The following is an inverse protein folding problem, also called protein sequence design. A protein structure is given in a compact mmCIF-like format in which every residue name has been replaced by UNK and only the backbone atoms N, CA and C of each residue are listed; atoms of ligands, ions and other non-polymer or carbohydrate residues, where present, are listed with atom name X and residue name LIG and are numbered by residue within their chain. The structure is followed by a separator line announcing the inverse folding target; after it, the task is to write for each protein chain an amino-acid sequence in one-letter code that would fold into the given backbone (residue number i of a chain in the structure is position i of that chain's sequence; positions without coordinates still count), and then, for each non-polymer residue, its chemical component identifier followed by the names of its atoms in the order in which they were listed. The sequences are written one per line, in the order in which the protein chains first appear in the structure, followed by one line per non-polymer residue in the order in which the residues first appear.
data_IF_610611568154
#
_entry.id   IF_610611568154
#
_cell.length_a   1.000
_cell.length_b   1.000
_cell.length_c   1.000
_cell.angle_alpha   90.00
_cell.angle_beta   90.00
_cell.angle_gamma   90.00
#
_symmetry.space_group_name_H-M   'P 1'
#
loop_
_entity.id
_entity.type
_entity.pdbx_description
1 polymer ?
#
# COMPACT_ATOMS: atom_id res chain seq x y z
N UNK A 1 1.14 -4.94 12.12
CA UNK A 1 1.25 -5.66 10.46
C UNK A 1 0.52 -7.01 11.25
N UNK A 2 -0.58 -7.85 10.54
CA UNK A 2 -1.10 -9.37 10.75
C UNK A 2 -1.19 -9.87 9.62
N UNK A 3 -0.89 -11.05 9.02
CA UNK A 3 -1.04 -11.96 8.69
C UNK A 3 -2.40 -12.72 8.39
N UNK A 4 -2.82 -12.35 7.55
CA UNK A 4 -5.19 -12.90 7.38
C UNK A 4 -4.77 -14.24 6.61
N UNK A 5 -4.13 -14.28 5.65
CA UNK A 5 -4.23 -15.71 5.08
C UNK A 5 -2.73 -16.10 4.23
N UNK A 6 -3.07 -16.85 4.25
CA UNK A 6 -1.63 -17.45 3.29
C UNK A 6 -2.08 -18.48 2.56
N UNK A 7 -1.95 -18.81 1.25
CA UNK A 7 -2.21 -20.20 0.49
C UNK A 7 -0.84 -19.87 -0.72
N UNK A 8 -0.67 -20.90 -1.38
CA UNK A 8 0.69 -21.49 -2.02
C UNK A 8 1.41 -20.66 -2.34
N UNK A 9 0.66 -19.56 -3.32
CA UNK A 9 1.33 -18.59 -4.24
C UNK A 9 0.81 -16.94 -3.53
N UNK A 10 0.75 -16.98 -2.40
CA UNK A 10 0.14 -15.77 -2.36
C UNK A 10 -0.23 -15.76 -0.44
N UNK A 11 -0.13 -14.57 0.11
CA UNK A 11 0.02 -13.72 1.30
C UNK A 11 -0.81 -12.76 1.71
N UNK A 12 -1.52 -12.64 2.46
CA UNK A 12 -1.97 -11.28 2.43
C UNK A 12 -2.20 -10.99 4.02
N UNK A 13 -1.62 -9.79 4.02
CA UNK A 13 -1.40 -8.94 5.41
C UNK A 13 -2.50 -7.58 5.85
N UNK A 14 -2.95 -7.71 6.84
CA UNK A 14 -3.59 -6.00 7.28
C UNK A 14 -2.47 -5.39 8.01
N UNK A 15 -2.20 -4.22 7.33
CA UNK A 15 -1.26 -3.37 8.22
C UNK A 15 -1.64 -2.71 9.70
N UNK A 16 -3.31 -2.81 9.91
CA UNK A 16 -4.19 -2.22 11.03
C UNK A 16 -3.60 -0.97 10.91
N UNK A 17 -3.62 -0.24 9.92
CA UNK A 17 -3.82 1.18 9.43
C UNK A 17 -4.89 1.60 8.30
N UNK A 18 -5.66 0.42 7.97
CA UNK A 18 -6.41 1.22 6.53
C UNK A 18 -6.00 0.36 5.88
N UNK A 19 -4.90 -0.32 5.36
CA UNK A 19 -4.18 -0.55 4.44
C UNK A 19 -4.24 -2.44 4.27
N UNK A 20 -4.19 -2.85 3.54
CA UNK A 20 -4.14 -4.23 3.07
C UNK A 20 -2.91 -4.16 2.22
N UNK A 21 -1.87 -5.60 2.14
CA UNK A 21 -0.61 -5.45 1.21
C UNK A 21 -1.16 -7.36 1.21
N UNK A 22 -1.37 -7.50 -0.48
CA UNK A 22 -1.25 -8.74 -1.07
C UNK A 22 0.34 -9.01 -1.58
N UNK A 23 0.93 -10.23 -1.14
CA UNK A 23 2.33 -10.66 -1.56
C UNK A 23 1.58 -11.48 -3.04
N UNK A 24 2.17 -11.52 -4.07
CA UNK A 24 1.50 -12.47 -5.01
C UNK A 24 3.07 -13.03 -5.45
N UNK A 25 3.42 -14.20 -6.01
CA UNK A 25 4.52 -14.43 -6.76
C UNK A 25 4.17 -14.84 -7.91
N UNK A 26 5.52 -14.10 -8.57
CA UNK A 26 5.58 -13.22 -9.89
C UNK A 26 7.26 -13.41 -10.46
N UNK A 27 7.18 -14.42 -10.87
CA UNK A 27 8.38 -15.00 -11.47
C UNK A 27 9.38 -13.99 -12.84
N UNK A 28 8.47 -13.03 -13.04
CA UNK A 28 9.62 -11.82 -14.10
C UNK A 28 9.87 -11.21 -12.82
N UNK A 29 9.77 -10.38 -11.84
CA UNK A 29 10.53 -9.31 -10.41
C UNK A 29 11.36 -10.42 -9.44
N UNK A 30 12.42 -9.35 -9.42
CA UNK A 30 13.54 -9.85 -9.09
C UNK A 30 13.48 -10.71 -7.86
N UNK A 31 12.71 -10.06 -6.89
CA UNK A 31 12.36 -10.54 -5.28
C UNK A 31 11.66 -11.48 -5.64
N UNK A 32 10.91 -12.12 -6.54
CA UNK A 32 9.90 -13.25 -6.46
C UNK A 32 8.59 -13.58 -6.77
N UNK A 33 8.71 -11.88 -6.12
CA UNK A 33 7.15 -11.64 -5.78
C UNK A 33 6.74 -10.07 -6.06
N UNK A 34 5.30 -9.52 -6.54
CA UNK A 34 4.79 -8.52 -6.48
C UNK A 34 3.61 -7.88 -5.15
N UNK A 35 3.88 -6.75 -4.81
CA UNK A 35 3.38 -6.63 -3.80
C UNK A 35 1.66 -5.73 -4.26
N UNK A 36 0.30 -6.20 -3.74
CA UNK A 36 -0.43 -5.36 -4.65
C UNK A 36 -0.93 -4.11 -2.63
N UNK A 37 -1.20 -3.23 -2.52
CA UNK A 37 -1.61 -2.59 -1.68
C UNK A 37 -2.74 -1.94 -1.69
N UNK A 38 -4.06 -2.19 -0.86
CA UNK A 38 -5.39 -1.39 -1.17
C UNK A 38 -5.86 -1.04 0.15
N UNK A 39 -6.52 0.41 0.04
CA UNK A 39 -6.48 0.72 1.27
C UNK A 39 -8.26 0.02 1.28
N UNK A 40 -9.09 -0.14 2.93
CA UNK A 40 -9.97 -0.37 3.50
C UNK A 40 -11.46 0.24 3.45
N UNK A 41 -12.40 0.04 2.16
CA UNK A 41 -13.16 0.79 1.90
C UNK A 41 -13.42 2.43 2.41
N UNK A 42 -12.32 3.37 2.55
CA UNK A 42 -12.32 4.33 3.61
C UNK A 42 -12.49 5.26 2.54
N UNK A 43 -12.89 6.45 1.92
CA UNK A 43 -12.61 7.37 0.84
C UNK A 43 -11.74 7.84 1.31
N UNK A 44 -11.19 8.25 2.41
CA UNK A 44 -9.94 9.23 2.83
C UNK A 44 -8.55 8.41 2.58
N UNK A 45 -8.36 7.10 2.43
CA UNK A 45 -7.05 6.41 2.17
C UNK A 45 -6.93 6.62 0.40
N UNK A 46 -6.08 7.24 -0.24
CA UNK A 46 -5.69 7.13 -1.14
C UNK A 46 -5.06 5.95 -1.25
N UNK A 47 -5.03 5.80 -3.06
CA UNK A 47 -4.62 3.83 -3.16
C UNK A 47 -3.43 4.67 -3.68
N UNK A 48 -2.37 2.99 -2.85
CA UNK A 48 -0.62 3.06 -3.32
C UNK A 48 -0.90 2.28 -4.60
N UNK A 49 0.19 2.45 -5.43
CA UNK A 49 0.45 1.44 -6.65
C UNK A 49 2.17 1.43 -6.81
N UNK A 50 2.59 0.23 -6.85
CA UNK A 50 4.52 -0.41 -6.82
C UNK A 50 4.33 0.27 -8.66
N UNK A 51 5.16 0.53 -9.13
CA UNK A 51 6.07 0.68 -10.64
C UNK A 51 6.98 0.04 -10.10
N UNK A 52 7.30 -1.00 -10.91
CA UNK A 52 9.02 -1.45 -11.56
C UNK A 52 9.61 -1.26 -12.58
N UNK A 53 10.06 -0.31 -11.96
CA UNK A 53 11.21 0.38 -13.24
C UNK A 53 12.24 -0.50 -12.99
N UNK A 54 13.34 -1.35 -14.31
CA UNK A 54 14.39 -1.79 -14.22
C UNK A 54 15.18 -2.17 -12.89
N UNK A 55 13.68 -3.39 -12.23
CA UNK A 55 14.02 -3.65 -11.04
C UNK A 55 13.78 -3.26 -9.41
N UNK A 56 13.73 -1.68 -9.41
CA UNK A 56 13.77 -0.76 -8.29
C UNK A 56 12.41 -0.38 -8.48
N UNK A 57 11.54 -0.85 -7.03
CA UNK A 57 9.97 -0.43 -6.75
C UNK A 57 10.12 1.22 -6.56
N UNK A 58 9.20 1.68 -7.31
CA UNK A 58 8.49 3.03 -7.36
C UNK A 58 7.10 3.15 -6.89
N UNK A 59 7.15 4.20 -5.57
CA UNK A 59 5.89 4.15 -5.15
C UNK A 59 4.99 5.34 -5.58
N UNK A 60 3.71 5.04 -6.41
CA UNK A 60 3.09 6.51 -6.91
C UNK A 60 1.68 6.10 -5.31
N UNK A 61 1.27 7.58 -5.22
CA UNK A 61 -0.44 7.69 -4.38
C UNK A 61 -0.71 8.20 -5.35
N UNK A 62 -1.85 7.48 -5.66
CA UNK A 62 -3.01 7.99 -6.55
C UNK A 62 -4.17 8.72 -5.58
N UNK A 63 -4.08 10.08 -5.83
CA UNK A 63 -5.20 11.42 -5.18
C UNK A 63 -6.53 10.92 -5.64
N UNK A 64 -7.38 10.81 -5.02
CA UNK A 64 -8.90 10.92 -4.80
C UNK A 64 -9.24 12.20 -5.22
N UNK A 65 -9.89 12.48 -6.65
CA UNK A 65 -10.68 13.89 -6.64
C UNK A 65 -11.98 13.98 -4.98
N UNK A 66 -12.07 14.67 -4.69
CA UNK A 66 -12.68 15.21 -3.13
C UNK A 66 -13.95 15.82 -3.44
N UNK A 67 -13.78 17.26 -4.45
CA UNK A 67 -14.69 17.96 -4.92
C UNK A 67 -14.43 18.89 -3.99
N UNK A 68 -15.97 19.74 -3.61
CA UNK A 68 -15.62 20.46 -2.62
C UNK A 68 -15.24 19.70 -0.75
N UNK A 69 -14.81 19.83 -0.12
CA UNK A 69 -14.49 19.27 1.13
C UNK A 69 -15.09 20.17 2.30
N UNK A 70 -15.71 20.32 3.11
CA UNK A 70 -15.92 21.27 4.53
C UNK A 70 -14.70 21.01 5.71
N UNK A 71 -14.50 21.79 5.98
CA UNK A 71 -13.60 22.14 6.96
C UNK A 71 -12.86 20.67 8.00
N UNK A 72 -13.97 20.13 8.45
CA UNK A 72 -13.83 19.39 9.60
C UNK A 72 -13.57 18.12 8.44
N UNK A 73 -13.16 17.43 6.93
CA UNK A 73 -13.39 16.51 6.51
C UNK A 73 -11.80 16.60 5.64
N UNK A 74 -11.52 17.76 5.44
CA UNK A 74 -9.90 18.14 5.36
C UNK A 74 -9.11 17.94 6.13
N UNK A 75 -9.32 17.57 7.31
CA UNK A 75 -8.02 17.05 8.07
C UNK A 75 -8.14 15.94 8.09
N UNK A 76 -9.09 15.02 7.60
CA UNK A 76 -9.39 13.55 7.39
C UNK A 76 -8.62 13.12 5.72
N UNK A 77 -8.68 13.85 5.40
CA UNK A 77 -7.79 14.05 3.56
C UNK A 77 -6.42 14.24 4.10
N UNK A 78 -5.82 14.93 4.56
CA UNK A 78 -4.63 15.07 5.22
C UNK A 78 -4.21 13.58 6.17
N UNK A 79 -5.04 13.40 6.93
CA UNK A 79 -4.74 12.25 7.67
C UNK A 79 -4.35 10.90 6.90
N UNK A 80 -5.63 10.82 5.68
CA UNK A 80 -5.13 10.13 4.79
C UNK A 80 -3.72 9.64 4.26
N UNK A 81 -3.31 10.95 3.97
CA UNK A 81 -2.00 10.89 3.13
C UNK A 81 -0.82 10.86 4.03
N UNK A 82 -0.84 11.07 5.03
CA UNK A 82 -0.19 10.49 6.33
C UNK A 82 0.32 9.12 6.61
N UNK A 83 -0.85 8.87 6.46
CA UNK A 83 -1.28 7.46 6.74
C UNK A 83 -0.67 6.00 5.41
N UNK A 84 -1.14 6.91 4.66
CA UNK A 84 -0.40 6.38 2.86
C UNK A 84 1.07 6.69 2.84
N UNK A 85 1.94 7.58 3.45
CA UNK A 85 3.14 7.97 4.02
C UNK A 85 3.95 6.71 4.37
N UNK A 86 3.04 6.04 5.41
CA UNK A 86 3.64 5.79 6.77
C UNK A 86 3.44 4.36 6.33
N UNK A 87 2.97 3.75 5.28
CA UNK A 87 2.23 2.76 5.23
C UNK A 87 3.59 2.36 3.69
N UNK A 88 3.62 3.56 2.61
CA UNK A 88 4.99 2.95 2.30
C UNK A 88 6.32 2.22 2.92
N UNK A 89 6.64 3.41 4.30
CA UNK A 89 7.83 3.24 4.64
C UNK A 89 7.62 1.98 5.68
N UNK A 90 6.14 1.12 6.44
CA UNK A 90 6.26 0.16 6.63
C UNK A 90 6.47 -1.27 5.27
N UNK A 91 6.09 -0.71 4.34
CA UNK A 91 6.35 -2.07 3.14
C UNK A 91 7.58 -1.91 2.76
N UNK A 92 8.86 -0.97 2.26
CA UNK A 92 10.10 -0.59 2.57
C UNK A 92 10.61 -2.35 3.83
N UNK A 93 10.56 -1.53 4.78
CA UNK A 93 11.06 -2.07 6.05
C UNK A 93 10.58 -3.56 6.06
N UNK A 94 9.73 -3.96 5.13
CA UNK A 94 8.90 -5.69 5.52
C UNK A 94 9.25 -6.00 4.72
N UNK A 95 9.46 -5.48 3.23
CA UNK A 95 9.01 -6.29 2.27
C UNK A 95 10.27 -5.99 1.26
N UNK A 96 11.37 -5.30 1.57
CA UNK A 96 11.94 -4.84 0.91
C UNK A 96 13.22 -4.36 1.05
N UNK A 97 13.71 -4.81 2.31
CA UNK A 97 14.72 -4.82 3.20
C UNK A 97 15.25 -6.15 3.00
N UNK A 98 16.20 -6.93 1.61
CA UNK A 98 16.83 -7.73 1.69
C UNK A 98 18.04 -7.66 0.78
N UNK A 99 19.08 -6.82 1.25
CA UNK A 99 20.50 -7.61 0.69
C UNK A 99 21.32 -8.51 1.37
#
# INVERSE_FOLDING_TARGET
MKLLMEAEEAKLYDLENGYYVAQEHCSWIHQGYRLMIRPMDDCYLPSIFIDYDNTTPNFKIQTASYGSVPPNEIKKVIEGFKIALDTIDIIKNNFMEGE
#
